data_IF_010484082147
#
_entry.id   IF_010484082147
#
_cell.length_a   1.000
_cell.length_b   1.000
_cell.length_c   1.000
_cell.angle_alpha   90.00
_cell.angle_beta   90.00
_cell.angle_gamma   90.00
#
_symmetry.space_group_name_H-M   'P 1'
#
loop_
_entity.id
_entity.type
_entity.pdbx_description
1 polymer ?
#
# COMPACT_ATOMS: atom_id res chain seq x y z
N UNK A 1 2.62 4.12 -4.01
CA UNK A 1 3.79 4.29 -3.30
C UNK A 1 3.95 3.85 -2.11
N UNK A 2 4.01 3.72 -0.83
CA UNK A 2 3.66 3.00 0.46
C UNK A 2 5.09 3.48 1.19
N UNK A 3 5.20 4.25 2.38
CA UNK A 3 7.04 4.18 3.17
C UNK A 3 6.63 2.60 3.76
N UNK A 4 7.57 2.21 4.36
CA UNK A 4 7.66 1.45 5.28
C UNK A 4 6.92 1.75 6.85
N UNK A 5 6.65 0.60 7.59
CA UNK A 5 6.12 1.18 8.50
C UNK A 5 7.08 1.41 9.74
N UNK A 6 7.36 2.13 10.45
CA UNK A 6 7.84 2.47 11.45
C UNK A 6 7.52 1.95 12.86
N UNK A 7 8.17 0.92 13.31
CA UNK A 7 7.44 0.24 13.98
C UNK A 7 8.12 0.88 16.08
N UNK A 8 6.97 0.51 16.89
CA UNK A 8 7.80 1.21 18.01
C UNK A 8 8.55 0.51 18.44
N UNK A 9 9.03 -0.82 18.45
CA UNK A 9 9.93 -1.56 17.97
C UNK A 9 11.63 -0.56 17.97
N UNK A 10 11.21 -0.30 17.10
CA UNK A 10 12.54 0.50 16.72
C UNK A 10 13.21 1.71 17.38
N UNK A 11 12.08 1.92 18.78
CA UNK A 11 12.69 2.58 20.02
C UNK A 11 13.88 1.57 20.77
N UNK A 12 13.98 1.00 20.48
CA UNK A 12 14.90 -0.30 21.42
C UNK A 12 15.78 -1.25 20.58
N UNK A 13 15.69 -1.06 18.71
CA UNK A 13 16.89 -1.44 18.26
C UNK A 13 17.49 -0.34 17.64
N UNK A 14 18.81 -0.53 17.82
CA UNK A 14 19.84 0.67 17.19
C UNK A 14 19.71 0.39 15.38
N UNK A 15 19.60 -0.82 15.34
CA UNK A 15 20.02 -1.08 13.93
C UNK A 15 18.37 -0.56 12.93
N UNK A 16 17.70 -0.96 13.43
CA UNK A 16 15.96 -0.60 12.82
C UNK A 16 15.75 1.21 12.91
N UNK A 17 16.27 1.52 13.83
CA UNK A 17 16.45 2.71 14.42
C UNK A 17 16.77 3.80 13.65
N UNK A 18 18.03 3.15 13.15
CA UNK A 18 19.18 4.27 12.36
C UNK A 18 18.76 3.54 10.78
N UNK A 19 18.20 2.37 10.13
CA UNK A 19 17.94 1.53 9.14
C UNK A 19 16.49 1.98 8.45
N UNK A 20 15.26 2.08 9.21
CA UNK A 20 14.06 2.36 8.11
C UNK A 20 14.19 4.22 8.30
N UNK A 21 14.69 4.96 9.44
CA UNK A 21 14.37 6.20 8.46
C UNK A 21 15.34 6.86 7.41
N UNK A 22 16.41 5.80 6.98
CA UNK A 22 17.01 5.82 6.13
C UNK A 22 16.58 5.52 4.49
N UNK A 23 15.60 4.37 5.03
CA UNK A 23 15.02 3.45 3.97
C UNK A 23 14.24 4.36 3.28
N UNK A 24 13.04 4.75 4.57
CA UNK A 24 12.04 5.38 3.85
C UNK A 24 12.54 6.94 3.10
N UNK A 25 13.62 7.59 3.78
CA UNK A 25 14.02 8.96 3.10
C UNK A 25 14.56 8.79 1.64
N UNK A 26 15.26 7.79 1.31
CA UNK A 26 15.68 6.98 -0.03
C UNK A 26 14.60 6.58 -1.22
N UNK A 27 13.37 6.22 -0.24
CA UNK A 27 12.10 5.84 -1.26
C UNK A 27 11.63 7.01 -1.38
N UNK A 28 11.24 8.13 -0.42
CA UNK A 28 10.98 9.25 -0.78
C UNK A 28 11.41 10.24 -1.85
N UNK A 29 12.73 10.47 -2.24
CA UNK A 29 13.92 10.91 -2.91
C UNK A 29 13.03 9.98 -4.00
N UNK A 30 13.17 8.45 -4.29
CA UNK A 30 12.95 7.92 -5.46
C UNK A 30 11.59 8.65 -6.03
N UNK A 31 10.24 8.70 -5.44
CA UNK A 31 9.03 9.61 -5.53
C UNK A 31 9.19 10.74 -5.69
N UNK A 32 9.84 11.43 -5.20
CA UNK A 32 10.11 13.27 -5.42
C UNK A 32 10.85 13.45 -6.68
N UNK A 33 11.56 12.50 -7.35
CA UNK A 33 12.16 12.43 -8.23
C UNK A 33 11.68 11.75 -9.75
N UNK A 34 10.86 10.68 -9.46
CA UNK A 34 10.09 10.33 -10.41
C UNK A 34 8.58 10.91 -10.85
N UNK A 35 8.19 11.48 -9.74
CA UNK A 35 7.05 12.20 -9.94
C UNK A 35 7.30 13.66 -10.82
N UNK A 36 8.47 14.36 -10.54
CA UNK A 36 9.00 15.32 -10.93
C UNK A 36 9.03 15.15 -12.86
N UNK A 37 9.20 13.82 -12.68
CA UNK A 37 9.25 13.22 -14.40
C UNK A 37 8.01 12.91 -14.94
N UNK A 38 7.42 12.57 -14.27
CA UNK A 38 5.73 11.73 -14.57
C UNK A 38 5.14 12.81 -13.64
N UNK A 39 4.30 13.69 -13.25
CA UNK A 39 3.80 14.33 -12.66
C UNK A 39 2.24 13.62 -12.31
N UNK A 40 1.48 12.68 -13.36
CA UNK A 40 0.19 11.80 -12.88
C UNK A 40 0.50 10.63 -12.71
N UNK A 41 -0.67 10.36 -11.95
CA UNK A 41 -0.60 8.67 -11.74
C UNK A 41 0.29 8.28 -10.64
N UNK A 42 0.59 8.80 -9.86
CA UNK A 42 1.43 8.48 -8.83
C UNK A 42 1.84 8.99 -7.29
N UNK A 43 1.13 8.67 -6.46
CA UNK A 43 0.46 8.96 -5.01
C UNK A 43 1.19 8.25 -3.86
N UNK A 44 1.26 9.33 -3.01
CA UNK A 44 2.48 8.75 -1.84
C UNK A 44 1.64 8.48 -0.25
N UNK A 45 1.91 7.21 0.48
CA UNK A 45 1.77 7.91 1.86
C UNK A 45 3.01 7.17 2.41
N UNK A 46 3.15 8.75 3.41
CA UNK A 46 4.15 8.47 4.84
C UNK A 46 3.85 7.60 5.57
N UNK A 47 4.88 6.71 6.20
CA UNK A 47 4.22 6.24 7.71
C UNK A 47 3.76 6.82 8.52
N UNK A 48 3.97 7.57 8.51
CA UNK A 48 3.25 8.85 9.68
C UNK A 48 1.84 8.14 9.91
N UNK A 49 0.82 8.00 11.43
CA UNK A 49 -0.14 7.13 11.42
C UNK A 49 -0.25 5.95 11.14
N UNK A 50 0.26 4.68 10.35
CA UNK A 50 0.41 4.03 10.04
C UNK A 50 -0.05 2.71 10.87
N UNK A 51 0.66 3.15 12.35
CA UNK A 51 0.37 1.78 13.45
C UNK A 51 -0.42 2.82 14.91
N UNK A 52 -1.41 3.83 14.15
CA UNK A 52 -2.06 4.58 14.78
C UNK A 52 -1.42 5.46 15.19
N UNK A 53 -1.85 6.65 15.82
CA UNK A 53 -1.59 8.15 16.38
C UNK A 53 0.14 8.10 17.53
N UNK A 54 -0.48 6.90 18.33
CA UNK A 54 0.44 6.36 19.57
C UNK A 54 1.10 5.28 19.32
N UNK A 55 1.42 5.00 18.14
CA UNK A 55 2.08 3.86 17.73
C UNK A 55 1.94 2.60 18.34
N UNK A 56 0.87 2.09 18.93
CA UNK A 56 0.25 1.19 19.76
C UNK A 56 -0.51 0.57 19.08
N UNK A 57 -0.61 -0.16 17.61
CA UNK A 57 -1.51 -0.36 16.90
C UNK A 57 -0.50 -1.78 16.57
N UNK A 58 0.65 -2.38 17.38
CA UNK A 58 1.39 -3.52 17.22
C UNK A 58 1.25 -4.94 18.41
N UNK A 59 1.46 -5.60 18.76
CA UNK A 59 0.83 -6.63 19.73
C UNK A 59 2.78 -7.16 20.42
N UNK A 60 3.74 -6.97 19.83
CA UNK A 60 5.21 -6.85 20.08
C UNK A 60 5.87 -5.68 19.62
N UNK A 61 5.47 -4.89 18.91
CA UNK A 61 5.89 -3.71 18.24
C UNK A 61 6.36 -3.94 16.82
N UNK A 62 6.00 -5.15 16.43
CA UNK A 62 6.09 -5.16 14.82
C UNK A 62 5.12 -5.77 13.61
N UNK A 63 4.29 -6.67 14.60
CA UNK A 63 3.31 -7.35 14.09
C UNK A 63 2.02 -6.63 14.42
N UNK A 64 1.12 -6.25 13.81
CA UNK A 64 0.00 -5.35 13.64
C UNK A 64 -1.80 -5.81 14.32
N UNK A 65 -1.79 -5.18 15.01
CA UNK A 65 -3.27 -5.50 15.76
C UNK A 65 -4.14 -5.52 15.24
N UNK A 66 -5.40 -5.77 15.50
CA UNK A 66 -6.81 -5.16 14.54
C UNK A 66 -7.07 -3.99 14.43
N UNK A 67 -6.49 -2.79 15.68
CA UNK A 67 -6.53 -1.56 15.73
C UNK A 67 -5.17 -0.83 14.66
N UNK A 68 -4.01 -1.58 14.41
CA UNK A 68 -3.41 -0.88 13.53
C UNK A 68 -3.74 -1.33 12.07
N UNK A 69 -4.12 -2.50 12.05
CA UNK A 69 -4.53 -2.85 10.45
C UNK A 69 -5.38 -1.76 9.94
N UNK A 70 -6.56 -1.31 10.85
CA UNK A 70 -7.35 -0.51 10.96
C UNK A 70 -6.72 1.03 10.37
N UNK A 71 -6.13 1.26 11.32
CA UNK A 71 -5.46 2.80 11.20
C UNK A 71 -4.41 2.77 10.07
N UNK A 72 -3.68 1.57 9.49
CA UNK A 72 -2.92 1.54 8.02
C UNK A 72 -4.27 1.49 6.78
N UNK A 73 -5.37 0.80 7.45
CA UNK A 73 -6.48 1.05 6.39
C UNK A 73 -7.23 2.34 6.15
N UNK A 74 -7.52 2.64 6.99
CA UNK A 74 -7.80 4.38 6.95
C UNK A 74 -6.86 4.84 5.81
N UNK A 75 -5.44 5.58 6.42
CA UNK A 75 -4.90 5.86 5.63
C UNK A 75 -4.60 5.62 4.22
N UNK A 76 -4.79 4.75 3.79
CA UNK A 76 -4.75 3.62 2.28
C UNK A 76 -5.83 3.81 1.71
N UNK A 77 -6.95 3.91 2.16
CA UNK A 77 -8.16 4.52 1.85
C UNK A 77 -8.50 5.78 1.29
N UNK A 78 -8.06 6.84 1.98
CA UNK A 78 -7.69 8.12 1.38
C UNK A 78 -6.38 8.61 0.27
N UNK A 79 -5.81 7.85 0.15
CA UNK A 79 -4.61 7.63 -1.35
C UNK A 79 -5.31 6.52 -2.24
N UNK A 80 -5.84 5.65 -1.67
CA UNK A 80 -6.41 4.94 -3.16
C UNK A 80 -8.21 5.99 -3.35
N UNK A 81 -8.73 6.78 -3.06
CA UNK A 81 -9.93 7.82 -3.36
C UNK A 81 -9.26 8.65 -3.99
N UNK A 82 -7.73 9.66 -3.24
CA UNK A 82 -6.95 10.25 -4.55
C UNK A 82 -6.86 10.10 -5.89
N UNK A 83 -6.08 8.56 -5.45
CA UNK A 83 -5.90 8.08 -6.96
C UNK A 83 -7.59 7.70 -7.96
N UNK A 84 -8.20 7.44 -7.55
CA UNK A 84 -9.52 7.02 -8.32
C UNK A 84 -10.34 8.46 -8.69
N UNK A 85 -10.01 9.44 -7.89
CA UNK A 85 -10.55 11.00 -8.21
C UNK A 85 -9.86 11.18 -9.02
N UNK A 86 -8.41 10.90 -9.47
CA UNK A 86 -7.95 11.68 -10.74
C UNK A 86 -8.15 11.43 -11.79
N UNK A 87 -9.32 12.40 -12.57
CA UNK A 87 -9.36 11.91 -13.84
C UNK A 87 -8.69 12.53 -14.66
N UNK A 88 -7.53 12.78 -14.35
CA UNK A 88 -6.37 13.30 -15.40
C UNK A 88 -5.33 11.72 -15.98
N UNK A 89 -5.87 10.97 -15.25
CA UNK A 89 -5.01 9.37 -15.36
C UNK A 89 -5.85 8.26 -15.79
N UNK A 90 -5.18 8.17 -16.94
CA UNK A 90 -6.37 7.11 -17.70
C UNK A 90 -5.49 5.57 -17.69
N UNK A 91 -6.40 4.65 -16.70
CA UNK A 91 -5.51 3.76 -15.69
C UNK A 91 -6.00 2.46 -16.84
N UNK A 92 -4.73 2.26 -17.61
CA UNK A 92 -4.59 0.58 -18.34
C UNK A 92 -4.61 -0.17 -17.44
N UNK A 93 -6.25 -0.35 -17.22
CA UNK A 93 -6.48 -2.16 -16.28
C UNK A 93 -6.37 -2.99 -17.05
N UNK A 94 -5.73 -3.73 -18.38
CA UNK A 94 -5.43 -4.80 -18.57
C UNK A 94 -3.79 -4.55 -17.87
N UNK A 95 -4.28 -6.22 -17.27
CA UNK A 95 -3.57 -6.71 -16.73
C UNK A 95 -1.76 -7.24 -17.32
N UNK A 96 -0.82 -6.49 -17.26
CA UNK A 96 0.39 -6.74 -18.08
C UNK A 96 1.35 -7.86 -18.14
N UNK A 97 0.71 -8.81 -17.27
CA UNK A 97 0.81 -10.08 -17.84
C UNK A 97 -0.39 -11.17 -18.22
N UNK A 98 -0.63 -12.38 -18.84
CA UNK A 98 -1.14 -13.03 -19.12
C UNK A 98 -1.62 -14.16 -18.29
N UNK A 99 -1.82 -13.35 -16.70
CA UNK A 99 -2.83 -14.11 -15.91
C UNK A 99 -3.70 -14.66 -16.28
N UNK A 100 -3.23 -16.01 -16.74
CA UNK A 100 -4.41 -16.73 -17.24
C UNK A 100 -5.50 -17.58 -15.83
N UNK A 101 -5.83 -16.56 -15.58
CA UNK A 101 -7.18 -16.84 -14.31
C UNK A 101 -7.78 -18.28 -14.32
N UNK A 102 -7.39 -19.06 -13.74
CA UNK A 102 -7.88 -20.52 -13.97
C UNK A 102 -9.73 -19.75 -13.26
N UNK A 103 -10.57 -20.45 -14.33
CA UNK A 103 -12.14 -20.46 -14.13
C UNK A 103 -11.82 -20.85 -12.89
N UNK A 104 -13.02 -20.06 -12.01
CA UNK A 104 -13.43 -20.63 -10.54
C UNK A 104 -14.65 -22.01 -10.95
N UNK A 105 -14.40 -22.69 -9.71
CA UNK A 105 -15.62 -23.50 -9.75
C UNK A 105 -16.97 -22.96 -10.37
N UNK A 106 -17.06 -21.27 -9.51
CA UNK A 106 -18.41 -20.64 -9.96
C UNK A 106 -18.55 -19.81 -11.50
N UNK A 107 -17.42 -20.04 -12.10
CA UNK A 107 -17.70 -19.24 -13.42
C UNK A 107 -18.04 -20.54 -13.99
N UNK A 108 -17.16 -21.24 -13.94
CA UNK A 108 -17.99 -22.79 -14.80
C UNK A 108 -19.12 -23.30 -14.73
N UNK A 109 -19.71 -23.08 -13.41
CA UNK A 109 -20.92 -23.19 -12.97
C UNK A 109 -21.79 -22.15 -13.87
N UNK A 110 -21.34 -21.02 -14.26
CA UNK A 110 -22.58 -19.67 -14.69
C UNK A 110 -21.93 -20.50 -16.32
N UNK A 111 -21.26 -20.45 -16.38
CA UNK A 111 -20.83 -20.99 -18.12
C UNK A 111 -21.71 -22.08 -18.20
N UNK A 112 -22.17 -23.36 -17.84
CA UNK A 112 -22.95 -24.40 -17.67
C UNK A 112 -24.27 -23.94 -17.70
N UNK A 113 -24.27 -23.16 -16.71
CA UNK A 113 -25.95 -23.19 -16.97
C UNK A 113 -26.06 -21.60 -17.54
N UNK A 114 -25.52 -21.25 -18.40
CA UNK A 114 -25.93 -20.30 -19.78
C UNK A 114 -25.65 -20.80 -20.79
N UNK A 115 -25.63 -22.49 -20.88
CA UNK A 115 -25.49 -22.71 -22.31
C UNK A 115 -23.92 -22.93 -22.99
N UNK A 116 -22.83 -22.49 -22.19
CA UNK A 116 -21.41 -22.65 -22.75
C UNK A 116 -20.88 -23.26 -22.16
#
# INVERSE_FOLDING_TARGET
MVEGIMYPYTRHDSFFAEYLPKKNAAFRRGYEQHKAENPKGLYYMTYEGQVGPEMEGTVDGVHLTDYGFRAYADLLEVKIKEALDDTDVDYDLTPSYNIVRKKSFWDRLVDFVKGY
#
